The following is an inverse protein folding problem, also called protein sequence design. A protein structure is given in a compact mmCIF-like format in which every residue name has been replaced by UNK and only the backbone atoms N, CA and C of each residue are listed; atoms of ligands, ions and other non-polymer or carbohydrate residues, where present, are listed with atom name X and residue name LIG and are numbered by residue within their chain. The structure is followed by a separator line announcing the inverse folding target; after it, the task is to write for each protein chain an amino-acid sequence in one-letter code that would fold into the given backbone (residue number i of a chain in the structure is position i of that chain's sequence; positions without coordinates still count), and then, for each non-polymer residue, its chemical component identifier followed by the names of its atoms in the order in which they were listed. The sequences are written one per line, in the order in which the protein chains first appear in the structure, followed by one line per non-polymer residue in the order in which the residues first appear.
data_IF_338425120774
#
_entry.id   IF_338425120774
#
_cell.length_a   1.000
_cell.length_b   1.000
_cell.length_c   1.000
_cell.angle_alpha   90.00
_cell.angle_beta   90.00
_cell.angle_gamma   90.00
#
_symmetry.space_group_name_H-M   'P 1'
#
loop_
_entity.id
_entity.type
_entity.pdbx_description
1 polymer ?
#
# COMPACT_ATOMS: atom_id res chain seq x y z
N UNK A 1 -1.68 16.41 7.04
CA UNK A 1 -2.38 17.40 7.45
C UNK A 1 -3.31 17.17 8.86
N UNK A 2 -4.35 16.00 8.69
CA UNK A 2 -4.91 15.21 9.97
C UNK A 2 -3.91 14.30 10.70
N UNK A 3 -3.26 13.43 10.02
CA UNK A 3 -2.86 12.26 10.54
C UNK A 3 -1.22 12.87 10.95
N UNK A 4 -1.20 14.18 10.67
CA UNK A 4 -0.15 14.69 11.16
C UNK A 4 -0.22 15.61 12.33
N UNK A 5 -1.22 15.47 12.83
CA UNK A 5 -2.17 16.41 13.99
C UNK A 5 -1.91 17.66 14.20
N UNK A 6 -1.34 18.56 12.39
CA UNK A 6 -1.67 19.98 12.54
C UNK A 6 -3.48 20.14 12.07
N UNK A 7 -4.15 19.44 11.63
CA UNK A 7 -5.66 19.52 11.32
C UNK A 7 -6.81 18.80 12.14
N UNK A 8 -7.84 19.53 11.91
CA UNK A 8 -9.29 18.53 12.26
C UNK A 8 -9.73 18.27 10.64
N UNK A 9 -10.49 17.10 10.32
CA UNK A 9 -11.36 17.17 9.39
C UNK A 9 -12.35 17.19 9.36
N UNK A 10 -13.40 18.03 8.45
CA UNK A 10 -14.53 18.27 8.30
C UNK A 10 -15.19 17.98 7.14
N UNK A 11 -16.22 17.43 6.79
CA UNK A 11 -16.82 16.93 5.59
C UNK A 11 -18.08 18.19 5.65
N UNK A 12 -17.11 19.05 4.11
CA UNK A 12 -18.45 20.24 4.09
C UNK A 12 -20.21 19.50 3.48
N UNK A 13 -20.28 18.59 3.13
CA UNK A 13 -21.73 17.75 2.88
C UNK A 13 -22.63 17.55 4.03
N UNK A 14 -22.09 17.25 4.99
CA UNK A 14 -22.20 16.55 6.19
C UNK A 14 -22.42 17.29 7.66
N UNK A 15 -21.68 18.88 7.80
CA UNK A 15 -21.12 19.51 9.03
C UNK A 15 -22.47 20.16 9.11
N UNK A 16 -22.58 20.35 10.52
CA UNK A 16 -23.26 21.42 11.44
C UNK A 16 -22.59 22.59 11.17
N UNK A 17 -23.50 23.78 11.92
CA UNK A 17 -23.03 25.01 12.27
C UNK A 17 -21.99 24.30 13.51
N UNK A 18 -22.21 23.47 14.40
CA UNK A 18 -22.23 23.48 15.72
C UNK A 18 -21.02 22.48 15.48
N UNK A 19 -20.64 21.52 14.63
CA UNK A 19 -19.11 20.99 13.98
C UNK A 19 -17.87 21.84 13.77
N UNK A 20 -18.48 22.67 13.00
CA UNK A 20 -17.55 23.50 12.51
C UNK A 20 -16.87 25.02 13.87
N UNK A 21 -18.35 25.30 14.22
CA UNK A 21 -17.78 25.76 15.65
C UNK A 21 -17.10 25.08 16.76
N UNK A 22 -17.28 23.86 16.79
CA UNK A 22 -16.18 23.08 17.60
C UNK A 22 -14.88 22.68 17.26
N UNK A 23 -14.82 22.57 16.12
CA UNK A 23 -13.51 22.13 15.22
C UNK A 23 -12.46 23.37 15.50
N UNK A 24 -13.42 24.84 15.10
CA UNK A 24 -12.78 25.95 15.01
C UNK A 24 -11.84 26.38 16.49
N UNK A 25 -12.18 26.08 17.47
CA UNK A 25 -12.55 25.94 19.11
C UNK A 25 -11.26 25.40 19.70
N UNK A 26 -11.75 23.77 18.61
CA UNK A 26 -10.23 23.00 19.32
C UNK A 26 -8.83 23.09 18.70
N UNK A 27 -8.80 24.41 16.92
CA UNK A 27 -8.00 24.30 16.52
C UNK A 27 -7.25 25.76 17.27
N UNK A 28 -7.78 26.44 17.56
CA UNK A 28 -7.89 27.88 17.78
C UNK A 28 -7.46 27.45 19.94
N UNK A 29 -7.84 26.90 21.15
CA UNK A 29 -7.62 26.40 21.67
C UNK A 29 -6.27 26.03 22.17
N UNK A 30 -5.96 24.73 21.48
CA UNK A 30 -5.07 23.85 21.56
C UNK A 30 -3.66 24.48 20.86
N UNK A 31 -2.44 24.98 21.47
CA UNK A 31 -1.51 25.38 20.58
C UNK A 31 -0.40 24.36 20.22
N UNK A 32 -0.90 23.21 20.14
CA UNK A 32 0.07 21.93 19.94
C UNK A 32 -0.41 22.14 18.26
N UNK A 33 -1.84 21.95 17.64
CA UNK A 33 -2.22 22.44 16.04
C UNK A 33 -1.02 23.45 15.59
N UNK A 34 -0.98 24.48 16.23
CA UNK A 34 0.24 25.49 15.77
C UNK A 34 1.42 25.36 15.73
N UNK A 35 2.04 24.61 16.67
CA UNK A 35 3.34 23.98 16.71
C UNK A 35 3.63 23.01 16.11
N UNK A 36 2.30 21.75 15.21
CA UNK A 36 2.76 20.58 14.79
C UNK A 36 3.07 21.62 13.08
N UNK A 37 1.81 22.70 13.12
CA UNK A 37 1.80 23.04 11.59
C UNK A 37 2.91 24.04 11.47
N UNK A 38 3.93 24.87 12.48
CA UNK A 38 4.65 25.34 12.17
C UNK A 38 6.07 24.54 12.36
N UNK A 39 6.30 23.36 12.88
CA UNK A 39 7.27 22.25 12.71
C UNK A 39 6.87 21.43 11.17
N UNK A 40 5.91 21.13 10.89
CA UNK A 40 5.77 20.73 9.29
C UNK A 40 5.82 21.79 8.14
N UNK A 41 5.55 22.98 8.52
CA UNK A 41 6.54 24.64 7.51
C UNK A 41 7.41 24.03 7.67
N UNK A 42 8.57 23.89 8.60
CA UNK A 42 9.94 24.24 8.96
C UNK A 42 10.46 22.88 7.71
N UNK A 43 9.71 21.38 8.40
CA UNK A 43 10.38 21.06 7.27
C UNK A 43 9.78 20.56 5.85
N UNK A 44 8.66 21.14 5.30
CA UNK A 44 8.74 21.42 4.03
C UNK A 44 9.38 22.43 3.12
N UNK A 45 10.15 23.72 3.68
CA UNK A 45 10.73 25.07 3.41
C UNK A 45 12.42 24.14 3.77
N UNK A 46 12.71 22.84 4.52
CA UNK A 46 13.76 22.69 4.54
C UNK A 46 14.12 21.54 3.33
N UNK A 47 14.61 21.98 2.32
CA UNK A 47 14.54 21.62 0.86
C UNK A 47 16.16 22.06 0.41
N UNK A 48 17.18 21.49 0.35
CA UNK A 48 18.07 22.02 -0.54
C UNK A 48 18.07 22.37 -1.97
N UNK A 49 16.82 22.66 -2.71
CA UNK A 49 16.40 23.76 -3.73
C UNK A 49 14.94 24.50 -3.78
N UNK A 50 15.16 25.55 -4.16
CA UNK A 50 13.60 26.41 -4.22
C UNK A 50 12.68 25.23 -4.88
N UNK A 51 11.28 25.56 -4.78
CA UNK A 51 10.44 24.71 -5.51
C UNK A 51 10.84 25.11 -7.09
N UNK A 52 11.11 26.33 -7.09
CA UNK A 52 11.11 27.17 -8.74
C UNK A 52 12.42 26.77 -9.15
N UNK A 53 13.70 26.66 -8.69
CA UNK A 53 14.44 25.97 -9.48
C UNK A 53 14.80 24.74 -9.58
N UNK A 54 14.34 23.60 -8.68
CA UNK A 54 13.64 22.69 -8.91
C UNK A 54 12.86 21.98 -10.60
N UNK A 55 11.91 23.20 -10.58
CA UNK A 55 11.28 22.89 -11.62
C UNK A 55 11.78 23.13 -13.02
N UNK A 56 12.65 24.64 -12.77
CA UNK A 56 13.44 24.66 -13.94
C UNK A 56 14.46 23.63 -14.23
N UNK A 57 14.91 22.98 -13.76
CA UNK A 57 16.24 22.12 -13.42
C UNK A 57 15.33 20.62 -14.11
N UNK A 58 14.10 20.38 -13.82
CA UNK A 58 13.47 19.10 -14.90
C UNK A 58 13.23 19.46 -15.85
N UNK A 59 12.65 20.68 -16.12
CA UNK A 59 11.72 21.10 -17.36
C UNK A 59 13.56 21.15 -18.27
N UNK A 60 14.62 21.99 -18.09
CA UNK A 60 15.45 21.39 -18.72
C UNK A 60 16.31 20.33 -18.62
N UNK A 61 16.39 19.66 -18.07
CA UNK A 61 16.65 17.91 -18.37
C UNK A 61 16.15 17.16 -19.27
N UNK A 62 14.49 17.34 -19.26
CA UNK A 62 13.44 16.91 -20.04
C UNK A 62 13.83 17.35 -21.54
N UNK A 63 14.09 18.83 -21.76
CA UNK A 63 14.25 18.65 -22.97
C UNK A 63 15.64 18.92 -23.45
N UNK A 64 16.42 18.72 -22.61
CA UNK A 64 18.28 17.91 -22.96
C UNK A 64 18.09 16.64 -23.50
N UNK A 65 17.31 15.97 -23.14
CA UNK A 65 17.04 14.08 -22.98
C UNK A 65 16.10 13.63 -23.89
N UNK A 66 15.54 15.01 -24.69
CA UNK A 66 14.70 14.87 -25.46
C UNK A 66 13.00 13.92 -25.12
N UNK A 67 12.73 14.34 -23.92
CA UNK A 67 11.45 14.06 -23.37
C UNK A 67 11.84 12.81 -22.39
N UNK A 68 13.17 12.84 -21.90
CA UNK A 68 13.58 11.85 -20.99
C UNK A 68 12.77 10.45 -20.72
N UNK A 69 12.52 9.42 -21.36
CA UNK A 69 11.88 8.44 -22.59
C UNK A 69 12.70 7.33 -21.06
N UNK A 70 13.58 7.21 -20.67
CA UNK A 70 14.14 6.63 -19.05
C UNK A 70 13.17 6.72 -18.00
N UNK A 71 13.20 8.33 -17.50
CA UNK A 71 11.82 8.99 -16.31
C UNK A 71 10.56 8.15 -16.91
N UNK A 72 9.74 8.15 -17.58
CA UNK A 72 8.88 7.49 -18.01
C UNK A 72 8.70 6.23 -17.59
N UNK A 73 7.35 5.95 -16.28
CA UNK A 73 7.38 4.57 -16.08
C UNK A 73 6.89 3.96 -17.00
N UNK A 74 7.47 2.63 -16.91
CA UNK A 74 7.63 1.51 -17.85
C UNK A 74 6.28 1.24 -17.97
N UNK A 75 5.35 1.39 -16.75
CA UNK A 75 4.44 0.86 -16.57
C UNK A 75 3.18 1.16 -17.50
N UNK A 76 3.40 2.39 -17.81
CA UNK A 76 2.43 2.52 -18.90
C UNK A 76 2.65 2.01 -20.46
N UNK A 77 3.54 1.33 -20.34
CA UNK A 77 4.12 0.43 -21.73
C UNK A 77 3.65 -0.49 -21.87
N UNK A 78 3.45 -1.29 -20.48
CA UNK A 78 2.93 -2.69 -20.27
C UNK A 78 2.10 -3.28 -20.47
N UNK A 79 1.51 -4.66 -21.28
CA UNK A 79 0.29 -4.75 -21.50
C UNK A 79 -0.24 -5.77 -20.38
N UNK A 80 -1.74 -5.43 -19.99
CA UNK A 80 -2.30 -5.91 -18.85
C UNK A 80 -1.65 -6.86 -18.37
N UNK A 81 -1.47 -8.46 -18.49
CA UNK A 81 -1.03 -9.38 -18.05
C UNK A 81 0.33 -9.24 -17.81
N UNK A 82 1.27 -8.12 -18.01
CA UNK A 82 2.70 -7.82 -17.51
C UNK A 82 2.00 -6.87 -16.09
N UNK A 83 1.29 -6.10 -16.08
CA UNK A 83 0.91 -5.48 -15.13
C UNK A 83 0.65 -6.02 -14.16
N UNK A 84 0.12 -7.04 -14.20
CA UNK A 84 -0.83 -7.96 -13.13
C UNK A 84 0.56 -9.30 -12.74
N UNK A 85 1.23 -9.16 -13.75
CA UNK A 85 2.57 -10.47 -13.20
C UNK A 85 1.60 -11.59 -13.56
N UNK A 86 1.02 -12.04 -14.46
CA UNK A 86 -0.05 -13.63 -14.41
C UNK A 86 0.69 -14.56 -14.29
N UNK A 87 2.10 -14.55 -14.77
CA UNK A 87 3.04 -15.60 -14.85
C UNK A 87 3.37 -16.25 -13.45
N UNK A 88 3.52 -15.06 -12.48
CA UNK A 88 3.81 -15.13 -11.15
C UNK A 88 2.93 -15.56 -9.80
N UNK A 89 1.71 -15.33 -10.32
CA UNK A 89 -0.02 -15.69 -9.95
C UNK A 89 -0.02 -17.41 -10.32
N UNK A 90 0.31 -17.54 -11.83
CA UNK A 90 -0.25 -19.13 -11.71
C UNK A 90 1.03 -20.07 -11.29
N UNK A 91 2.41 -19.52 -10.91
CA UNK A 91 3.47 -20.14 -10.39
C UNK A 91 3.30 -20.91 -9.11
N UNK A 92 2.90 -19.48 -8.63
CA UNK A 92 2.38 -19.58 -7.13
C UNK A 92 1.25 -20.17 -6.76
N UNK A 93 0.09 -20.27 -8.04
CA UNK A 93 -0.95 -21.16 -7.97
C UNK A 93 -0.81 -22.33 -7.85
N UNK A 94 0.44 -22.57 -8.96
CA UNK A 94 0.67 -24.11 -8.89
C UNK A 94 1.38 -24.85 -7.65
N UNK A 95 2.61 -23.87 -7.20
CA UNK A 95 3.05 -24.46 -6.05
C UNK A 95 2.00 -24.42 -4.81
N UNK A 96 0.70 -23.73 -4.38
CA UNK A 96 -0.07 -23.91 -3.35
C UNK A 96 -0.71 -25.74 -3.72
N UNK A 97 -1.27 -25.67 -5.21
CA UNK A 97 -1.95 -26.66 -5.41
C UNK A 97 -1.00 -28.25 -5.30
N UNK A 98 0.42 -27.92 -5.76
CA UNK A 98 1.44 -29.54 -5.85
C UNK A 98 1.24 -29.59 -4.07
N UNK A 99 1.01 -28.66 -3.15
CA UNK A 99 1.56 -28.95 -1.56
C UNK A 99 0.13 -29.22 -1.10
N UNK A 100 -0.90 -28.64 -1.38
CA UNK A 100 -2.30 -29.22 -1.24
C UNK A 100 -2.79 -31.00 -1.47
N UNK A 101 -2.07 -30.60 -2.81
CA UNK A 101 -2.20 -32.20 -3.15
C UNK A 101 -1.18 -33.06 -2.50
N UNK A 102 -0.41 -33.04 -2.58
CA UNK A 102 0.64 -33.79 -1.25
C UNK A 102 0.35 -34.10 0.16
N UNK A 103 -0.26 -32.90 0.53
CA UNK A 103 -1.19 -32.82 1.91
C UNK A 103 -1.96 -34.07 1.74
N UNK A 104 -2.99 -33.91 0.80
CA UNK A 104 -4.40 -34.88 0.94
C UNK A 104 -3.97 -36.01 0.61
N UNK A 105 -2.72 -36.65 -0.25
CA UNK A 105 -2.71 -37.90 -0.28
C UNK A 105 -1.70 -38.53 0.72
N UNK A 106 -0.80 -37.70 1.27
CA UNK A 106 -0.46 -38.28 2.79
C UNK A 106 -1.40 -38.51 3.96
N UNK A 107 -2.30 -37.72 3.67
CA UNK A 107 -3.44 -37.26 4.75
C UNK A 107 -3.97 -38.84 4.87
N UNK A 108 -4.77 -39.06 3.36
CA UNK A 108 -5.74 -39.98 3.07
C UNK A 108 -4.54 -41.47 2.94
N UNK A 109 -3.46 -41.41 2.79
CA UNK A 109 -2.21 -42.95 2.84
C UNK A 109 -2.18 -43.30 4.38
N UNK A 110 -2.13 -42.13 5.23
CA UNK A 110 -2.18 -42.04 6.73
C UNK A 110 -3.53 -43.11 7.18
N UNK A 111 -4.28 -42.30 6.67
CA UNK A 111 -5.82 -42.77 7.37
C UNK A 111 -5.86 -44.22 6.45
N UNK A 112 -5.76 -44.66 5.22
CA UNK A 112 -6.19 -45.76 5.04
C UNK A 112 -4.91 -46.97 5.77
N UNK A 113 -3.49 -46.57 6.34
CA UNK A 113 -2.86 -47.30 7.38
C UNK A 113 -3.62 -47.50 7.76
N UNK A 114 -3.89 -47.02 8.90
CA UNK A 114 -4.54 -46.73 10.08
C UNK A 114 -6.30 -47.32 10.16
N UNK A 115 -6.88 -47.68 9.21
CA UNK A 115 -7.99 -48.09 8.43
C UNK A 115 -7.62 -49.57 8.51
N UNK A 116 -6.73 -50.05 7.75
CA UNK A 116 -5.74 -51.81 7.49
C UNK A 116 -5.82 -52.15 8.88
N UNK A 117 -4.69 -51.22 9.67
CA UNK A 117 -4.51 -51.77 10.75
C UNK A 117 -5.99 -52.20 11.91
N UNK A 118 -6.81 -51.21 12.10
CA UNK A 118 -7.53 -51.33 13.18
C UNK A 118 -8.62 -52.57 12.09
N UNK A 119 -8.87 -52.84 10.79
CA UNK A 119 -9.65 -54.29 10.82
C UNK A 119 -8.52 -55.68 10.93
N UNK A 120 -7.39 -55.79 11.01
CA UNK A 120 -6.29 -56.77 10.79
C UNK A 120 -6.63 -57.31 12.45
N UNK A 121 -6.87 -56.25 13.61
CA UNK A 121 -6.88 -56.33 14.97
C UNK A 121 -8.08 -56.84 15.36
N UNK A 122 -8.88 -56.88 14.90
CA UNK A 122 -10.61 -57.27 14.94
C UNK A 122 -10.94 -58.87 14.31
N UNK A 123 -10.05 -59.41 13.46
CA UNK A 123 -9.86 -60.68 12.55
C UNK A 123 -8.91 -61.41 13.35
N UNK A 124 -8.21 -61.57 14.01
CA UNK A 124 -7.85 -61.80 15.22
C UNK A 124 -8.45 -62.64 16.40
#
# INVERSE_FOLDING_TARGET
MVAKGAAVALNIRTMSRSDLLNALKTVIDNPSYKEKAMWLSTIHHDQPMKPLDRAIFWIEFVMRHKGAKHLRPLAYNLTWYQYYSLDVIGFLLACVAVIAFLAIKSCLLVYQKFANMGTKMKNE
#
